data_IF_233389560068
#
_entry.id   IF_233389560068
#
_cell.length_a   1.000
_cell.length_b   1.000
_cell.length_c   1.000
_cell.angle_alpha   90.00
_cell.angle_beta   90.00
_cell.angle_gamma   90.00
#
_symmetry.space_group_name_H-M   'P 1'
#
loop_
_entity.id
_entity.type
_entity.pdbx_description
1 polymer ?
#
# COMPACT_ATOMS: atom_id res chain seq x y z
N UNK A 1 -13.29 -1.63 2.87
CA UNK A 1 -11.52 -1.88 2.64
C UNK A 1 -11.37 -3.33 2.29
N UNK A 2 -10.53 -3.74 1.53
CA UNK A 2 -10.15 -5.08 1.51
C UNK A 2 -8.71 -4.77 1.48
N UNK A 3 -7.90 -6.03 2.28
CA UNK A 3 -6.48 -5.81 2.07
C UNK A 3 -5.97 -7.37 1.22
N UNK A 4 -5.59 -7.29 0.68
CA UNK A 4 -5.13 -8.20 0.21
C UNK A 4 -4.19 -9.30 1.37
N UNK A 5 -3.16 -10.15 0.61
CA UNK A 5 -1.93 -10.80 0.99
C UNK A 5 -0.77 -10.36 0.73
N UNK A 6 0.32 -10.46 1.87
CA UNK A 6 1.42 -10.17 1.86
C UNK A 6 1.48 -8.48 1.86
N UNK A 7 0.27 -7.47 2.36
CA UNK A 7 0.41 -6.36 2.41
C UNK A 7 1.08 -5.82 3.61
N UNK A 8 1.74 -4.81 3.46
CA UNK A 8 2.60 -4.10 4.44
C UNK A 8 1.97 -2.93 4.37
N UNK A 9 1.70 -2.11 5.76
CA UNK A 9 0.95 -0.82 6.10
C UNK A 9 1.59 -0.59 7.30
N UNK A 10 2.74 0.78 7.02
CA UNK A 10 3.15 1.29 7.87
C UNK A 10 2.51 2.04 9.05
N UNK A 11 2.81 2.50 10.01
CA UNK A 11 2.26 3.19 11.26
C UNK A 11 1.82 4.25 10.27
N UNK A 12 0.76 4.68 11.01
CA UNK A 12 0.06 6.07 10.98
C UNK A 12 -0.55 5.92 9.56
N UNK A 13 -1.14 4.87 8.88
CA UNK A 13 -1.72 4.82 7.78
C UNK A 13 -2.75 5.08 7.94
N UNK A 14 -3.75 5.68 7.12
CA UNK A 14 -5.83 5.67 7.33
C UNK A 14 -6.01 5.44 5.98
N UNK A 15 -6.67 4.57 5.77
CA UNK A 15 -7.57 3.55 4.96
C UNK A 15 -8.92 4.65 4.74
N UNK A 16 -9.27 4.93 3.75
CA UNK A 16 -10.68 5.25 3.46
C UNK A 16 -11.74 3.95 3.22
N UNK A 17 -13.09 4.52 3.56
CA UNK A 17 -13.96 3.21 3.04
C UNK A 17 -13.84 2.95 1.70
N UNK A 18 -14.21 1.66 1.22
CA UNK A 18 -14.13 1.49 -0.15
C UNK A 18 -13.22 1.21 -0.74
N UNK A 19 -12.07 1.02 0.02
CA UNK A 19 -10.40 1.11 -0.44
C UNK A 19 -9.89 -0.46 -0.69
N UNK A 20 -9.70 -0.56 -1.95
CA UNK A 20 -9.38 -1.97 -2.01
C UNK A 20 -7.83 -2.18 -2.03
N UNK A 21 -6.58 -2.80 -0.91
CA UNK A 21 -5.29 -2.93 -1.39
C UNK A 21 -4.72 -4.26 -1.53
N UNK A 22 -4.63 -4.44 -3.15
CA UNK A 22 -4.17 -5.44 -3.57
C UNK A 22 -3.12 -6.32 -3.01
N UNK A 23 -2.72 -7.53 -3.17
CA UNK A 23 -1.66 -8.08 -2.60
C UNK A 23 -0.45 -7.51 -2.43
N UNK A 24 0.60 -7.63 -2.05
CA UNK A 24 1.99 -7.78 -2.20
C UNK A 24 2.33 -6.08 -2.44
N UNK A 25 1.19 -5.18 -2.00
CA UNK A 25 1.18 -3.90 -1.74
C UNK A 25 2.04 -3.39 -0.43
N UNK A 26 2.65 -2.03 -0.58
CA UNK A 26 3.36 -1.29 0.64
C UNK A 26 2.86 0.21 0.41
N UNK A 27 2.56 0.20 1.92
CA UNK A 27 2.02 1.26 2.01
C UNK A 27 2.97 2.48 3.27
N UNK A 28 3.34 3.42 2.85
CA UNK A 28 4.56 4.11 3.51
C UNK A 28 3.66 4.36 4.67
N UNK A 29 4.19 5.09 6.20
CA UNK A 29 3.75 5.16 7.15
C UNK A 29 3.02 7.30 6.83
N UNK A 30 2.63 7.26 7.94
CA UNK A 30 1.51 8.35 7.61
C UNK A 30 0.85 8.76 6.56
N UNK A 31 0.51 7.86 5.28
CA UNK A 31 -0.18 8.28 4.34
C UNK A 31 -1.56 8.18 4.66
N UNK A 32 -2.58 8.78 3.92
CA UNK A 32 -3.98 8.58 4.00
C UNK A 32 -4.36 8.09 2.04
N UNK A 33 -4.72 6.91 2.15
CA UNK A 33 -4.89 5.90 1.04
C UNK A 33 -6.70 6.26 0.77
N UNK A 34 -6.72 6.86 0.02
CA UNK A 34 -8.21 7.29 -1.00
C UNK A 34 -8.57 6.35 -2.04
N UNK A 35 -7.71 5.91 -2.73
CA UNK A 35 -7.87 5.34 -3.72
C UNK A 35 -7.26 3.80 -3.71
N UNK A 36 -8.07 2.88 -4.15
CA UNK A 36 -7.51 1.71 -4.63
C UNK A 36 -5.82 1.67 -4.38
N UNK A 37 -5.35 0.64 -4.48
CA UNK A 37 -3.71 0.14 -4.40
C UNK A 37 -3.87 -1.10 -5.13
N UNK A 38 -2.74 -0.80 -6.53
CA UNK A 38 -2.63 -2.22 -7.31
C UNK A 38 -1.40 -3.11 -6.49
N UNK A 39 -1.78 -4.34 -6.79
CA UNK A 39 -0.80 -4.93 -6.78
C UNK A 39 0.72 -4.85 -7.04
N UNK A 40 2.26 -5.10 -6.15
CA UNK A 40 3.39 -5.01 -6.11
C UNK A 40 3.36 -3.75 -6.62
N UNK A 41 2.82 -2.67 -6.10
CA UNK A 41 3.13 -1.34 -5.53
C UNK A 41 3.23 -0.80 -4.60
N UNK A 42 3.94 0.48 -4.38
CA UNK A 42 4.10 1.24 -2.98
C UNK A 42 3.72 2.52 -3.12
N UNK A 43 2.55 2.56 -2.13
CA UNK A 43 1.53 3.83 -2.45
C UNK A 43 2.73 4.82 -0.87
N UNK A 44 2.22 6.14 -1.06
CA UNK A 44 2.71 7.18 0.14
C UNK A 44 2.62 8.35 0.01
N UNK A 45 2.02 9.17 1.35
CA UNK A 45 1.86 10.83 0.95
C UNK A 45 0.48 11.21 1.24
N UNK A 46 -0.27 12.43 1.26
CA UNK A 46 -1.18 12.63 1.77
C UNK A 46 -1.90 13.58 0.60
N UNK A 47 -2.77 12.26 0.13
CA UNK A 47 -3.07 11.42 0.03
C UNK A 47 -2.34 10.54 -1.27
N UNK A 48 -2.23 9.62 -0.36
CA UNK A 48 -0.72 8.28 -1.09
C UNK A 48 -1.36 8.10 -2.67
N UNK A 49 0.25 7.94 -3.11
CA UNK A 49 0.40 7.97 -4.72
C UNK A 49 1.13 7.09 -4.61
N UNK A 50 0.65 5.95 -6.01
CA UNK A 50 2.00 5.19 -6.15
C UNK A 50 3.03 5.93 -6.58
N UNK A 51 4.03 5.54 -5.44
CA UNK A 51 5.30 6.06 -5.60
C UNK A 51 6.53 5.06 -6.32
N UNK A 52 6.02 3.85 -6.55
CA UNK A 52 6.81 2.68 -7.01
C UNK A 52 5.59 1.73 -7.36
N UNK A 53 6.31 0.74 -8.49
CA UNK A 53 4.91 -0.08 -8.88
C UNK A 53 6.41 -1.27 -9.63
N UNK A 54 5.79 -2.94 -9.49
CA UNK A 54 6.41 -4.04 -9.87
C UNK A 54 7.44 -4.54 -8.74
N UNK A 55 7.02 -3.88 -7.47
CA UNK A 55 8.43 -4.19 -7.00
C UNK A 55 8.30 -5.53 -6.52
N UNK A 56 9.43 -6.25 -5.70
CA UNK A 56 9.29 -7.58 -5.40
C UNK A 56 9.95 -7.75 -4.30
N UNK A 57 9.52 -7.14 -2.70
CA UNK A 57 10.17 -6.86 -1.69
C UNK A 57 10.12 -8.58 -1.30
N UNK A 58 8.98 -9.65 -1.22
CA UNK A 58 8.91 -10.46 -0.61
C UNK A 58 9.72 -11.25 -0.36
N UNK A 59 10.59 -11.68 -1.71
CA UNK A 59 11.86 -12.15 -1.15
C UNK A 59 13.00 -11.29 -0.27
N UNK A 60 13.04 -10.09 -0.75
CA UNK A 60 14.15 -9.43 -0.43
C UNK A 60 14.30 -9.93 1.04
N UNK A 61 14.31 -9.46 1.36
CA UNK A 61 14.22 -9.24 2.88
C UNK A 61 14.65 -8.31 3.09
N UNK A 62 15.05 -7.67 3.29
CA UNK A 62 15.64 -7.20 3.63
C UNK A 62 16.51 -7.07 4.50
#
# INVERSE_FOLDING_TARGET
MLIGDHVWIARGVTINKGVTIESNSVIAGNSVVTKSVPCNCIAAGVPAKIVKNNINWLRKRI
#
